data_IF_057630263060
#
_entry.id   IF_057630263060
#
_cell.length_a   1.000
_cell.length_b   1.000
_cell.length_c   1.000
_cell.angle_alpha   90.00
_cell.angle_beta   90.00
_cell.angle_gamma   90.00
#
_symmetry.space_group_name_H-M   'P 1'
#
loop_
_entity.id
_entity.type
_entity.pdbx_description
1 polymer ?
#
# COMPACT_ATOMS: atom_id res chain seq x y z
N UNK A 1 -2.94 20.34 17.85
CA UNK A 1 -1.82 21.15 16.30
C UNK A 1 -0.86 19.60 16.61
N UNK A 2 -0.92 19.17 17.19
CA UNK A 2 0.39 17.92 16.74
C UNK A 2 -0.30 16.95 15.66
N UNK A 3 -1.50 16.58 16.68
CA UNK A 3 -2.24 15.57 15.02
C UNK A 3 -1.97 15.84 13.56
N UNK A 4 -2.13 17.00 13.47
CA UNK A 4 -2.64 17.85 12.25
C UNK A 4 -1.13 17.63 11.31
N UNK A 5 -0.10 17.90 11.83
CA UNK A 5 0.78 17.37 11.32
C UNK A 5 1.28 16.24 11.47
N UNK A 6 1.32 15.12 12.19
CA UNK A 6 1.38 14.02 12.15
C UNK A 6 0.78 13.05 10.80
N UNK A 7 -0.35 13.91 10.40
CA UNK A 7 -1.18 13.60 9.42
C UNK A 7 -0.43 14.04 8.19
N UNK A 8 0.05 15.21 7.69
CA UNK A 8 0.58 15.09 6.75
C UNK A 8 2.03 14.35 6.67
N UNK A 9 2.62 14.32 7.76
CA UNK A 9 4.25 13.61 7.85
C UNK A 9 3.70 12.21 7.31
N UNK A 10 2.36 11.37 7.41
CA UNK A 10 2.15 10.31 7.12
C UNK A 10 2.51 10.47 5.50
N UNK A 11 2.47 11.44 4.76
CA UNK A 11 2.04 11.07 3.31
C UNK A 11 3.71 10.41 2.53
N UNK A 12 4.66 11.24 3.19
CA UNK A 12 6.08 11.01 2.86
C UNK A 12 6.21 9.59 2.81
N UNK A 13 6.22 9.05 3.73
CA UNK A 13 6.57 7.31 3.55
C UNK A 13 5.71 6.64 2.96
N UNK A 14 4.70 6.94 2.60
CA UNK A 14 3.07 6.16 2.21
C UNK A 14 3.99 6.50 0.26
N UNK A 15 4.19 7.68 0.01
CA UNK A 15 4.62 8.28 -1.40
C UNK A 15 6.06 7.25 -1.94
N UNK A 16 6.81 7.19 -0.83
CA UNK A 16 7.83 6.32 -0.92
C UNK A 16 7.52 4.96 -1.02
N UNK A 17 6.35 4.52 -0.27
CA UNK A 17 6.31 2.90 -0.56
C UNK A 17 5.47 2.98 -2.13
N UNK A 18 4.96 3.58 -2.08
CA UNK A 18 4.03 3.80 -3.61
C UNK A 18 5.52 3.41 -5.13
N UNK A 19 6.51 4.07 -4.66
CA UNK A 19 7.52 4.46 -6.08
C UNK A 19 8.40 2.80 -6.11
N UNK A 20 8.34 2.78 -4.49
CA UNK A 20 8.68 0.60 -4.37
C UNK A 20 8.08 0.02 -4.79
N UNK A 21 6.68 0.31 -4.67
CA UNK A 21 5.67 -0.84 -5.16
C UNK A 21 5.49 -1.16 -6.85
N UNK A 22 5.59 0.39 -7.40
CA UNK A 22 5.56 0.34 -8.58
C UNK A 22 6.33 1.84 -9.70
N UNK A 23 7.57 0.85 -9.56
CA UNK A 23 8.67 1.62 -9.95
C UNK A 23 8.18 2.54 -11.68
N UNK A 24 7.50 2.00 -12.45
CA UNK A 24 6.82 2.37 -13.58
C UNK A 24 5.93 3.41 -13.79
N UNK A 25 5.17 3.88 -12.58
CA UNK A 25 4.21 4.46 -11.86
C UNK A 25 4.96 6.15 -12.27
N UNK A 26 4.18 6.90 -12.83
CA UNK A 26 4.48 8.25 -12.95
C UNK A 26 4.66 8.93 -11.53
N UNK A 27 5.84 9.89 -11.41
CA UNK A 27 6.27 10.07 -10.30
C UNK A 27 5.24 11.34 -9.84
N UNK A 28 4.12 12.07 -10.62
CA UNK A 28 3.44 13.01 -10.61
C UNK A 28 1.92 13.31 -10.22
N UNK A 29 1.63 11.34 -9.48
CA UNK A 29 0.23 11.52 -9.21
C UNK A 29 0.14 12.55 -7.59
N UNK A 30 -1.03 13.19 -7.69
CA UNK A 30 -1.45 14.04 -6.58
C UNK A 30 -2.71 13.11 -5.87
N UNK A 31 -3.24 12.26 -6.79
CA UNK A 31 -4.40 11.41 -6.36
C UNK A 31 -4.39 10.68 -5.07
N UNK A 32 -2.74 9.82 -5.02
CA UNK A 32 -2.33 8.94 -3.62
C UNK A 32 -2.70 10.21 -2.60
N UNK A 33 -1.71 11.39 -2.77
CA UNK A 33 -1.87 12.31 -1.75
C UNK A 33 -2.84 12.92 -1.40
N UNK A 34 -3.81 13.26 -2.38
CA UNK A 34 -5.13 14.02 -1.98
C UNK A 34 -5.39 12.70 -1.12
N UNK A 35 -5.83 11.39 -1.59
CA UNK A 35 -6.15 10.18 -0.60
C UNK A 35 -6.18 9.97 0.58
N UNK A 36 -4.89 10.16 1.17
CA UNK A 36 -4.36 10.17 2.36
C UNK A 36 -4.75 11.79 3.24
N UNK A 37 -4.58 12.78 2.23
CA UNK A 37 -4.64 13.61 3.30
C UNK A 37 -6.21 13.92 3.69
N UNK A 38 -7.40 13.73 2.66
CA UNK A 38 -8.60 14.07 2.60
C UNK A 38 -9.44 12.70 2.44
N UNK A 39 -9.21 11.46 2.87
CA UNK A 39 -9.88 10.54 3.33
C UNK A 39 -10.97 10.84 4.07
N UNK A 40 -12.10 10.42 4.36
CA UNK A 40 -13.49 11.70 5.27
C UNK A 40 -12.90 11.09 6.54
N UNK A 41 -13.23 9.78 7.30
CA UNK A 41 -13.13 9.49 8.34
C UNK A 41 -11.18 9.42 8.75
N UNK A 42 -10.40 9.21 8.06
CA UNK A 42 -9.09 9.68 8.61
C UNK A 42 -8.69 11.14 8.74
N UNK A 43 -9.15 11.61 8.00
CA UNK A 43 -9.19 13.23 7.93
C UNK A 43 -9.31 13.66 9.54
N UNK A 44 -11.18 13.13 9.59
CA UNK A 44 -11.90 13.89 10.96
C UNK A 44 -10.90 12.83 12.01
N UNK A 45 -10.54 11.70 11.73
CA UNK A 45 -10.08 11.00 13.32
C UNK A 45 -8.58 11.69 13.66
N UNK A 46 -8.16 12.62 12.56
CA UNK A 46 -6.27 13.15 12.71
C UNK A 46 -6.71 14.09 13.25
N UNK A 47 -7.59 14.96 12.80
CA UNK A 47 -8.09 16.36 13.42
C UNK A 47 -8.24 16.32 14.80
N UNK A 48 -8.82 14.86 15.38
CA UNK A 48 -8.60 14.69 17.19
C UNK A 48 -7.66 14.14 17.45
N UNK A 49 -7.11 15.13 18.67
CA UNK A 49 -6.16 14.65 19.98
C UNK A 49 -6.30 12.90 20.37
N UNK A 50 -5.40 12.35 19.58
CA UNK A 50 -5.62 10.78 19.66
C UNK A 50 -4.08 9.90 19.53
N UNK A 51 -4.07 8.93 19.87
CA UNK A 51 -2.82 8.36 19.76
C UNK A 51 -2.89 7.90 18.63
N UNK A 52 -3.88 7.70 17.79
CA UNK A 52 -4.10 6.85 16.45
C UNK A 52 -3.15 7.64 15.87
N UNK A 53 -3.19 8.60 15.24
CA UNK A 53 -2.16 9.10 14.09
C UNK A 53 -0.61 8.89 14.54
N UNK A 54 -0.58 9.18 15.94
CA UNK A 54 1.31 9.15 16.27
C UNK A 54 1.59 7.50 15.56
N UNK A 55 0.26 6.61 16.06
CA UNK A 55 0.75 5.33 15.63
C UNK A 55 0.61 4.69 14.18
N UNK A 56 -0.28 5.46 13.70
CA UNK A 56 -0.09 5.65 11.85
C UNK A 56 0.61 5.70 11.03
N UNK A 57 1.36 7.33 11.43
CA UNK A 57 2.69 7.72 10.98
C UNK A 57 3.54 7.17 11.41
N UNK A 58 4.32 5.97 13.07
CA UNK A 58 5.21 5.48 13.20
C UNK A 58 5.14 3.83 12.40
N UNK A 59 3.89 3.75 12.11
CA UNK A 59 3.91 2.06 10.99
C UNK A 59 4.16 2.59 9.34
N UNK A 60 3.68 3.68 9.22
CA UNK A 60 3.89 4.02 7.83
C UNK A 60 5.82 3.95 7.46
N UNK A 61 6.71 5.06 8.40
CA UNK A 61 7.60 4.83 8.29
C UNK A 61 8.17 3.88 8.86
N UNK A 62 7.85 2.85 9.45
CA UNK A 62 8.60 1.79 9.92
C UNK A 62 8.42 0.37 8.79
N UNK A 63 7.03 0.80 7.96
CA UNK A 63 7.50 -0.17 6.38
C UNK A 63 8.10 0.42 5.39
N UNK A 64 8.24 2.04 5.37
CA UNK A 64 9.36 2.91 4.60
C UNK A 64 10.65 2.27 4.36
N UNK A 65 10.55 2.00 5.92
CA UNK A 65 12.19 1.81 6.32
C UNK A 65 12.62 0.72 6.30
N UNK A 66 11.36 -0.49 6.06
CA UNK A 66 11.99 -1.67 5.78
C UNK A 66 12.06 -1.86 4.86
N UNK A 67 10.70 -1.56 3.80
CA UNK A 67 11.25 -1.52 2.37
C UNK A 67 12.66 -1.22 1.64
N UNK A 68 12.87 -0.11 2.48
CA UNK A 68 14.30 0.59 2.10
C UNK A 68 15.58 -0.49 2.22
N UNK A 69 15.74 -1.05 4.13
CA UNK A 69 16.28 -1.68 4.38
C UNK A 69 16.73 -2.82 3.57
N UNK A 70 15.40 -3.33 2.95
CA UNK A 70 15.28 -4.44 1.87
C UNK A 70 15.85 -4.74 0.79
N UNK A 71 15.42 -3.71 0.03
CA UNK A 71 16.28 -3.34 -1.71
C UNK A 71 17.37 -2.03 -1.21
N UNK A 72 18.08 -2.00 -0.58
CA UNK A 72 19.24 -0.98 -0.45
C UNK A 72 20.42 -1.94 0.30
N UNK A 73 20.05 -3.19 0.72
CA UNK A 73 20.85 -4.10 1.74
C UNK A 73 21.61 -3.21 2.57
N UNK A 74 21.16 -2.42 2.86
CA UNK A 74 21.99 -1.53 3.96
C UNK A 74 21.56 -1.84 5.43
N UNK A 75 23.05 -2.90 5.95
CA UNK A 75 22.39 -3.39 7.16
C UNK A 75 22.13 -2.67 8.10
N UNK A 76 23.12 -1.25 8.41
CA UNK A 76 23.24 -0.08 9.48
C UNK A 76 21.84 0.71 9.50
N UNK A 77 21.02 0.96 8.51
CA UNK A 77 19.88 1.36 8.39
C UNK A 77 18.71 0.47 9.31
N UNK A 78 19.02 -1.20 9.03
CA UNK A 78 18.16 -1.80 9.82
C UNK A 78 18.55 -1.22 11.35
N UNK A 79 19.22 -1.32 11.76
CA UNK A 79 19.56 -0.85 13.52
C UNK A 79 18.15 0.15 13.80
N UNK A 80 17.51 1.07 13.30
CA UNK A 80 16.82 1.70 13.17
C UNK A 80 15.39 1.21 13.79
N UNK A 81 15.27 -0.09 12.88
CA UNK A 81 13.96 -1.08 13.10
C UNK A 81 13.57 -1.75 14.83
N UNK A 82 14.49 -2.06 15.39
CA UNK A 82 13.90 -2.76 16.54
C UNK A 82 13.57 -1.78 17.60
N UNK A 83 14.44 -0.57 17.62
CA UNK A 83 13.58 0.30 18.65
C UNK A 83 12.25 1.02 18.36
N UNK A 84 12.49 1.35 16.63
CA UNK A 84 10.94 1.95 16.08
C UNK A 84 9.82 0.92 16.05
N UNK A 85 10.02 -0.40 16.02
CA UNK A 85 9.01 -1.88 16.31
C UNK A 85 8.94 -1.09 18.09
N UNK A 86 9.31 -1.40 18.45
CA UNK A 86 9.04 -1.51 19.98
C UNK A 86 8.43 -0.44 20.62
N UNK A 87 8.81 1.21 19.49
CA UNK A 87 7.56 2.23 19.85
C UNK A 87 6.26 2.07 19.12
N UNK A 88 6.06 1.33 17.88
CA UNK A 88 5.04 0.83 17.70
C UNK A 88 4.14 -0.21 18.53
N UNK A 89 5.10 -1.36 18.85
CA UNK A 89 4.49 -2.22 20.00
C UNK A 89 3.75 -1.72 21.17
N UNK A 90 4.58 -0.88 21.56
CA UNK A 90 3.89 0.46 23.06
C UNK A 90 2.51 0.84 22.64
N UNK A 91 2.17 1.64 21.81
CA UNK A 91 1.06 2.09 21.12
C UNK A 91 -0.34 1.08 20.65
N UNK A 92 0.46 0.01 19.91
CA UNK A 92 -0.58 -0.41 18.87
C UNK A 92 0.45 -2.42 18.64
N UNK A 93 0.77 -3.02 19.67
CA UNK A 93 0.93 -5.02 20.14
C UNK A 93 0.64 -5.39 18.90
N UNK A 94 -0.86 -5.26 18.48
CA UNK A 94 -1.58 -5.86 17.14
C UNK A 94 -0.77 -5.45 16.03
N UNK A 95 -0.62 -4.07 15.63
CA UNK A 95 0.22 -3.96 14.66
C UNK A 95 1.25 -4.18 14.60
N UNK A 96 2.20 -4.02 15.72
CA UNK A 96 3.71 -4.43 15.57
C UNK A 96 3.83 -6.27 15.14
N UNK A 97 3.12 -6.74 16.03
CA UNK A 97 3.13 -8.45 14.97
C UNK A 97 3.23 -8.53 13.77
N UNK A 98 1.91 -7.63 13.63
CA UNK A 98 1.74 -7.58 11.81
C UNK A 98 2.67 -7.34 10.77
N UNK A 99 3.82 -6.46 11.66
CA UNK A 99 5.06 -6.06 10.88
C UNK A 99 5.95 -6.69 10.93
N UNK A 100 5.85 -7.89 11.97
CA UNK A 100 7.13 -8.88 11.60
C UNK A 100 6.83 -9.91 11.18
N UNK A 101 5.04 -10.38 11.10
CA UNK A 101 5.16 -11.13 10.09
C UNK A 101 5.10 -11.27 8.59
N UNK A 102 4.85 -9.46 8.07
CA UNK A 102 4.77 -8.73 6.91
C UNK A 102 6.82 -9.39 6.69
N UNK A 103 7.62 -8.63 7.57
CA UNK A 103 9.25 -9.07 7.70
C UNK A 103 9.60 -10.35 7.14
N UNK A 104 9.03 -11.19 7.63
CA UNK A 104 8.97 -12.76 7.56
C UNK A 104 8.81 -13.75 6.21
N UNK A 105 7.27 -12.89 5.58
CA UNK A 105 6.80 -13.08 4.56
C UNK A 105 7.67 -12.67 3.70
N UNK A 106 8.09 -11.22 3.12
CA UNK A 106 9.28 -10.58 2.56
C UNK A 106 10.27 -10.87 2.42
N UNK A 107 10.82 -11.49 3.26
CA UNK A 107 12.72 -12.12 3.76
C UNK A 107 12.47 -13.48 3.29
N UNK A 108 11.32 -14.60 3.11
CA UNK A 108 11.06 -15.53 2.75
C UNK A 108 11.64 -15.30 0.80
N UNK A 109 10.79 -14.08 0.44
CA UNK A 109 10.52 -13.79 -0.88
C UNK A 109 11.86 -13.90 -1.53
N UNK A 110 12.75 -12.72 -0.65
CA UNK A 110 14.13 -12.50 -0.99
C UNK A 110 15.08 -13.79 -0.73
N UNK A 111 15.44 -14.77 0.16
CA UNK A 111 15.99 -15.83 0.23
C UNK A 111 15.39 -16.89 -0.88
N UNK A 112 14.60 -16.72 -1.27
CA UNK A 112 13.54 -17.88 -2.63
C UNK A 112 14.12 -17.18 -3.97
N UNK A 113 14.41 -15.44 -4.22
CA UNK A 113 14.83 -15.19 -5.13
C UNK A 113 16.48 -15.50 -5.31
N UNK A 114 17.00 -15.34 -3.95
CA UNK A 114 18.11 -15.39 -3.93
C UNK A 114 18.80 -16.72 -4.21
N UNK A 115 18.60 -17.84 -4.03
CA UNK A 115 18.27 -19.03 -4.39
C UNK A 115 17.76 -19.67 -5.53
N UNK A 116 17.36 -18.58 -7.00
CA UNK A 116 17.42 -19.02 -8.18
C UNK A 116 16.30 -19.64 -8.24
N UNK A 117 15.38 -19.84 -7.28
CA UNK A 117 14.51 -21.35 -6.89
C UNK A 117 12.87 -20.78 -7.45
N UNK A 118 12.68 -21.61 -8.52
CA UNK A 118 11.53 -21.48 -9.43
C UNK A 118 10.50 -22.38 -8.53
N UNK A 119 9.79 -22.03 -7.38
CA UNK A 119 8.99 -22.28 -6.58
C UNK A 119 7.50 -22.16 -7.05
N UNK A 120 7.05 -23.50 -7.15
CA UNK A 120 5.45 -22.98 -7.52
C UNK A 120 4.41 -22.96 -6.81
N UNK A 121 3.83 -21.95 -7.41
CA UNK A 121 2.79 -21.51 -6.41
C UNK A 121 1.95 -22.02 -4.99
N UNK A 122 2.12 -23.04 -5.23
CA UNK A 122 1.70 -24.19 -3.94
C UNK A 122 2.76 -24.26 -2.83
N UNK A 123 4.10 -24.22 -3.07
CA UNK A 123 5.00 -24.46 -2.09
C UNK A 123 5.05 -22.85 -1.48
N UNK A 124 5.20 -21.70 -2.47
CA UNK A 124 5.03 -20.39 -1.95
C UNK A 124 3.57 -20.37 -0.66
N UNK A 125 2.73 -20.67 -1.16
CA UNK A 125 1.69 -20.68 -0.42
C UNK A 125 1.79 -21.57 1.64
N UNK A 126 2.72 -22.23 0.94
CA UNK A 126 2.34 -23.31 1.98
C UNK A 126 3.70 -22.57 2.97
N UNK A 127 4.93 -22.08 1.99
CA UNK A 127 5.67 -21.51 3.37
C UNK A 127 5.16 -20.54 3.97
N UNK A 128 4.12 -19.48 3.06
CA UNK A 128 3.63 -18.41 3.56
C UNK A 128 2.47 -18.90 4.30
N UNK A 129 1.66 -19.63 4.65
CA UNK A 129 0.61 -20.69 5.33
C UNK A 129 1.72 -21.06 6.76
N UNK A 130 2.19 -21.45 6.87
CA UNK A 130 4.11 -21.59 7.36
C UNK A 130 3.77 -20.40 8.66
N UNK A 131 4.27 -19.03 7.93
CA UNK A 131 4.76 -18.17 8.55
C UNK A 131 3.61 -17.54 9.51
N UNK A 132 2.18 -17.98 8.51
CA UNK A 132 0.77 -17.43 9.41
C UNK A 132 0.56 -18.51 10.75
N UNK A 133 0.93 -19.54 10.65
CA UNK A 133 0.82 -20.61 11.56
C UNK A 133 1.74 -19.93 12.90
N UNK A 134 3.12 -19.24 12.40
CA UNK A 134 3.98 -18.78 13.49
C UNK A 134 3.32 -17.48 14.08
N UNK A 135 3.04 -17.01 13.21
CA UNK A 135 2.44 -15.95 13.84
C UNK A 135 1.18 -15.60 14.74
N UNK A 136 0.22 -16.80 14.16
CA UNK A 136 -0.77 -17.12 15.11
C UNK A 136 -0.69 -17.39 16.79
N UNK A 137 0.21 -18.35 16.59
CA UNK A 137 1.57 -18.88 18.15
C UNK A 137 1.57 -17.71 18.66
N UNK A 138 2.34 -17.00 17.77
CA UNK A 138 2.94 -15.83 18.70
C UNK A 138 1.58 -14.82 19.17
N UNK A 139 0.49 -14.27 18.37
CA UNK A 139 -0.67 -13.81 18.67
C UNK A 139 -0.86 -14.18 20.18
N UNK A 140 -1.46 -15.86 19.75
CA UNK A 140 -2.52 -16.57 21.19
C UNK A 140 -1.12 -16.89 22.28
N UNK A 141 -0.08 -16.63 22.14
CA UNK A 141 0.65 -16.90 23.65
C UNK A 141 0.95 -15.47 24.00
N UNK A 142 1.78 -14.44 22.99
CA UNK A 142 2.30 -13.41 23.46
C UNK A 142 1.23 -11.96 24.30
N UNK A 143 0.00 -12.11 23.16
CA UNK A 143 -0.39 -11.01 23.27
C UNK A 143 -2.51 -11.65 24.01
N UNK A 144 -2.57 -12.63 23.52
CA UNK A 144 -3.87 -13.07 23.98
C UNK A 144 -3.93 -14.37 24.59
N UNK A 145 -4.42 -14.96 25.65
CA UNK A 145 -4.48 -16.33 26.31
C UNK A 145 -6.29 -16.03 26.09
N UNK A 146 -6.62 -17.05 25.72
CA UNK A 146 -7.92 -17.52 25.53
C UNK A 146 -8.96 -16.70 25.80
N UNK A 147 -8.56 -16.60 27.31
CA UNK A 147 -9.64 -15.74 28.42
C UNK A 147 -9.38 -14.22 27.96
N UNK A 148 -7.90 -13.61 27.66
CA UNK A 148 -7.54 -12.16 27.19
C UNK A 148 -8.54 -11.55 25.94
N UNK A 149 -8.78 -12.83 24.88
CA UNK A 149 -9.00 -12.64 23.68
C UNK A 149 -10.64 -12.36 24.15
N UNK A 150 -11.70 -13.11 24.44
CA UNK A 150 -12.90 -13.47 24.76
C UNK A 150 -12.62 -11.90 25.82
N UNK A 151 -12.18 -11.58 26.68
CA UNK A 151 -12.67 -10.16 27.31
C UNK A 151 -12.38 -8.97 26.69
N UNK A 152 -11.46 -8.96 25.70
CA UNK A 152 -10.91 -7.39 24.88
C UNK A 152 -12.17 -7.64 24.02
N UNK A 153 -12.43 -9.07 22.98
CA UNK A 153 -13.69 -9.10 22.68
C UNK A 153 -15.10 -8.11 23.53
N UNK A 154 -15.59 -8.91 24.59
CA UNK A 154 -16.54 -8.37 25.38
C UNK A 154 -16.03 -6.93 25.88
N UNK A 155 -14.99 -6.32 26.25
CA UNK A 155 -14.70 -5.28 26.38
C UNK A 155 -15.48 -3.94 25.65
N UNK A 156 -15.11 -4.87 23.93
CA UNK A 156 -15.14 -3.67 22.72
C UNK A 156 -15.99 -3.90 22.69
N UNK A 157 -17.04 -5.01 23.04
CA UNK A 157 -18.39 -5.26 22.65
C UNK A 157 -19.71 -3.99 23.84
N UNK A 158 -19.62 -3.14 23.57
CA UNK A 158 -20.30 -2.10 24.54
C UNK A 158 -20.46 -1.01 23.32
N UNK A 159 -21.44 -0.19 24.05
CA UNK A 159 -22.39 1.01 23.13
C UNK A 159 -23.21 0.47 21.86
N UNK A 160 -24.18 1.13 21.36
CA UNK A 160 -25.28 0.93 20.32
C UNK A 160 -24.69 0.88 18.69
N UNK A 161 -23.20 0.15 18.90
CA UNK A 161 -22.68 0.27 17.71
C UNK A 161 -22.25 -0.92 17.44
N UNK A 162 -22.48 -2.32 18.04
CA UNK A 162 -22.11 -3.51 18.36
C UNK A 162 -22.06 -4.43 17.08
N UNK A 163 -21.53 -5.38 16.59
CA UNK A 163 -22.20 -6.34 15.67
C UNK A 163 -21.70 -7.58 16.21
N UNK A 164 -22.28 -8.46 15.58
CA UNK A 164 -21.39 -9.93 16.00
C UNK A 164 -21.54 -10.27 17.60
N UNK A 165 -22.71 -9.52 17.88
CA UNK A 165 -23.03 -9.60 19.85
C UNK A 165 -23.61 -11.15 19.67
N UNK A 166 -22.93 -11.72 21.01
CA UNK A 166 -22.80 -13.58 21.28
C UNK A 166 -21.80 -14.29 20.61
N UNK A 167 -21.20 -14.24 19.51
CA UNK A 167 -20.46 -14.95 19.13
C UNK A 167 -18.76 -14.95 19.93
N UNK A 168 -18.84 -15.78 20.92
CA UNK A 168 -17.84 -16.03 22.03
C UNK A 168 -16.65 -17.30 21.25
N UNK A 169 -15.46 -16.89 21.49
CA UNK A 169 -14.69 -17.93 21.21
C UNK A 169 -15.08 -19.60 21.76
N UNK A 170 -15.08 -20.43 21.58
CA UNK A 170 -15.31 -21.55 22.50
C UNK A 170 -13.80 -22.26 22.51
N UNK A 171 -13.00 -22.36 21.19
CA UNK A 171 -11.43 -22.82 20.80
C UNK A 171 -10.46 -21.99 20.26
N UNK A 172 -9.47 -21.61 20.06
CA UNK A 172 -8.42 -21.72 18.93
C UNK A 172 -8.97 -22.13 17.30
N UNK A 173 -9.48 -23.05 17.40
CA UNK A 173 -9.99 -23.80 15.92
C UNK A 173 -11.22 -22.81 15.17
N UNK A 174 -12.17 -22.79 16.75
CA UNK A 174 -13.44 -21.60 16.37
C UNK A 174 -12.71 -20.05 16.00
N UNK A 175 -11.82 -19.52 16.65
CA UNK A 175 -11.38 -18.46 16.59
C UNK A 175 -10.44 -18.33 14.88
N UNK A 176 -9.87 -19.55 14.68
CA UNK A 176 -9.42 -19.50 13.15
C UNK A 176 -10.50 -19.45 12.27
N UNK A 177 -11.61 -20.31 11.98
CA UNK A 177 -12.86 -20.58 11.08
C UNK A 177 -13.80 -19.23 11.22
N UNK A 178 -13.71 -18.84 12.20
CA UNK A 178 -14.38 -16.50 12.42
C UNK A 178 -14.32 -15.86 11.91
N UNK A 179 -12.56 -16.07 11.82
CA UNK A 179 -11.61 -14.64 11.65
C UNK A 179 -11.61 -14.22 10.10
N UNK A 180 -11.87 -15.61 9.18
CA UNK A 180 -12.02 -14.41 7.82
C UNK A 180 -13.67 -13.71 7.95
N UNK A 181 -14.89 -14.16 8.33
CA UNK A 181 -15.99 -13.62 8.47
C UNK A 181 -15.47 -11.99 9.12
N UNK A 182 -15.14 -12.33 10.42
CA UNK A 182 -14.67 -11.11 11.54
C UNK A 182 -13.61 -10.27 10.80
N UNK A 183 -12.77 -10.55 9.69
CA UNK A 183 -12.25 -9.76 8.78
C UNK A 183 -13.12 -8.97 7.96
N UNK A 184 -13.58 -9.76 7.16
CA UNK A 184 -15.16 -8.71 6.49
C UNK A 184 -15.63 -7.63 6.82
N UNK A 185 -16.17 -7.97 8.63
CA UNK A 185 -16.72 -7.00 9.36
C UNK A 185 -16.09 -5.97 9.93
N UNK A 186 -14.64 -6.08 10.22
CA UNK A 186 -13.57 -5.21 10.27
C UNK A 186 -13.26 -4.48 9.20
N UNK A 187 -13.14 -4.54 7.91
CA UNK A 187 -13.44 -4.04 6.78
C UNK A 187 -14.15 -3.62 6.27
N UNK A 188 -15.53 -3.88 5.95
CA UNK A 188 -16.51 -3.20 5.73
C UNK A 188 -17.69 -3.03 6.31
N UNK A 189 -17.40 -3.24 7.74
CA UNK A 189 -18.76 -2.24 8.32
C UNK A 189 -18.33 -1.11 8.73
N UNK A 190 -19.85 -0.35 9.01
CA UNK A 190 -20.80 -0.80 9.26
C UNK A 190 -21.34 -0.75 7.63
N UNK A 191 -22.43 -1.57 7.77
CA UNK A 191 -23.76 -1.94 6.67
C UNK A 191 -24.29 -1.43 6.73
N UNK A 192 -25.44 -1.31 5.35
CA UNK A 192 -27.11 -0.40 5.97
C UNK A 192 -27.66 -0.86 6.88
N UNK A 193 -27.77 -1.76 7.58
CA UNK A 193 -28.46 -2.10 8.45
C UNK A 193 -28.37 -1.80 10.10
N UNK A 194 -26.88 -1.08 9.89
CA UNK A 194 -25.79 -1.26 11.36
C UNK A 194 -26.79 0.85 11.52
N UNK A 195 -27.11 1.34 10.38
CA UNK A 195 -26.85 2.69 10.62
C UNK A 195 -28.33 3.50 11.39
N UNK A 196 -27.82 3.85 12.65
CA UNK A 196 -28.54 4.54 13.72
C UNK A 196 -28.47 5.94 13.99
N UNK A 197 -27.36 6.28 13.30
CA UNK A 197 -27.02 7.91 13.39
C UNK A 197 -26.67 8.62 12.17
N UNK A 198 -26.39 9.56 12.17
CA UNK A 198 -25.46 10.41 11.05
C UNK A 198 -24.66 10.12 10.86
N UNK A 199 -23.56 9.86 12.36
CA UNK A 199 -22.08 9.04 12.49
C UNK A 199 -22.07 7.75 11.83
N UNK A 200 -23.18 6.80 11.67
CA UNK A 200 -23.16 5.42 11.39
C UNK A 200 -23.31 5.77 10.20
N UNK A 201 -24.03 7.11 9.05
CA UNK A 201 -24.41 7.39 8.11
C UNK A 201 -23.09 7.41 7.09
N UNK A 202 -22.14 8.49 7.70
CA UNK A 202 -21.02 8.62 7.19
C UNK A 202 -20.34 7.66 7.32
N UNK A 203 -19.69 7.01 8.53
CA UNK A 203 -18.89 5.83 8.46
C UNK A 203 -19.81 4.83 6.90
N UNK A 204 -20.85 4.44 6.98
CA UNK A 204 -21.19 3.84 5.78
C UNK A 204 -20.70 4.26 4.40
N UNK A 205 -21.09 5.59 4.32
CA UNK A 205 -20.27 6.57 2.69
C UNK A 205 -19.00 5.60 2.90
N UNK A 206 -18.39 5.89 4.00
CA UNK A 206 -16.72 5.98 4.04
C UNK A 206 -16.63 4.40 3.53
N UNK A 207 -17.55 3.51 3.98
CA UNK A 207 -17.16 2.25 3.41
C UNK A 207 -16.83 1.94 2.09
N UNK A 208 -18.07 2.52 1.56
CA UNK A 208 -18.40 2.13 -0.16
C UNK A 208 -16.72 2.69 -0.84
N UNK A 209 -16.27 4.19 -0.50
CA UNK A 209 -14.95 4.18 -0.76
C UNK A 209 -13.81 3.27 -0.52
N UNK A 210 -13.91 2.57 0.81
CA UNK A 210 -13.24 1.53 0.88
C UNK A 210 -13.31 0.42 0.15
N UNK A 211 -14.65 0.25 -0.19
CA UNK A 211 -14.95 -1.34 -1.27
C UNK A 211 -14.08 -1.08 -2.71
N UNK A 212 -14.58 0.24 -2.59
CA UNK A 212 -13.73 1.00 -4.32
C UNK A 212 -12.47 0.80 -4.23
N UNK A 213 -11.41 1.66 -2.85
CA UNK A 213 -10.08 1.19 -2.72
C UNK A 213 -10.04 -0.35 -2.70
N UNK A 214 -10.41 -1.23 -2.53
CA UNK A 214 -10.40 -2.62 -2.34
C UNK A 214 -10.54 -3.12 -3.52
N UNK A 215 -10.89 -2.84 -4.17
CA UNK A 215 -11.59 -3.65 -5.85
C UNK A 215 -9.89 -3.03 -6.62
N UNK A 216 -9.84 -1.84 -6.48
CA UNK A 216 -8.78 -0.48 -6.95
C UNK A 216 -7.36 -1.37 -7.13
N UNK A 217 -6.94 -1.72 -5.43
CA UNK A 217 -6.08 -2.79 -5.38
C UNK A 217 -5.95 -4.16 -6.01
N UNK A 218 -6.96 -4.91 -5.59
CA UNK A 218 -6.82 -5.80 -6.40
C UNK A 218 -6.43 -5.92 -7.79
N UNK A 219 -7.39 -5.08 -8.63
CA UNK A 219 -7.07 -4.93 -10.30
C UNK A 219 -5.85 -4.09 -9.84
N UNK A 220 -5.01 -3.25 -9.30
CA UNK A 220 -4.17 -2.75 -9.49
C UNK A 220 -2.61 -4.40 -9.48
N UNK A 221 -2.53 -4.72 -8.32
CA UNK A 221 -1.67 -5.96 -7.99
C UNK A 221 -2.26 -7.05 -9.19
N UNK A 222 -3.16 -6.98 -9.72
CA UNK A 222 -3.23 -8.10 -10.75
C UNK A 222 -2.93 -7.92 -12.43
N UNK A 223 -3.30 -6.41 -12.71
CA UNK A 223 -2.77 -6.18 -14.05
C UNK A 223 -1.82 -5.05 -14.44
N UNK A 224 -0.97 -4.46 -13.40
CA UNK A 224 -0.06 -3.53 -13.08
C UNK A 224 1.19 -4.60 -12.65
N UNK A 225 2.74 -4.46 -13.40
CA UNK A 225 3.96 -4.03 -13.15
C UNK A 225 4.11 -3.89 -11.86
N UNK A 226 4.53 -4.52 -10.44
CA UNK A 226 5.22 -4.27 -9.20
C UNK A 226 6.24 -5.05 -8.54
N UNK A 227 7.37 -4.38 -7.94
CA UNK A 227 8.30 -5.31 -6.72
C UNK A 227 7.23 -5.89 -5.97
N UNK A 228 7.46 -7.33 -6.74
CA UNK A 228 7.01 -8.45 -5.97
C UNK A 228 7.40 -8.49 -4.13
N UNK A 229 8.59 -8.18 -3.66
CA UNK A 229 8.92 -8.53 -2.61
C UNK A 229 7.82 -7.31 -1.62
N UNK A 230 7.78 -6.03 -2.19
CA UNK A 230 7.30 -5.13 -1.64
C UNK A 230 6.12 -4.87 -1.76
N UNK A 231 5.34 -5.69 -2.70
CA UNK A 231 3.83 -6.39 -2.75
C UNK A 231 3.61 -7.31 -1.61
N UNK A 232 4.45 -8.40 -1.64
CA UNK A 232 4.41 -9.76 -0.82
C UNK A 232 4.37 -8.90 0.65
N UNK A 233 4.79 -8.30 0.98
CA UNK A 233 5.19 -7.36 2.31
C UNK A 233 4.18 -6.70 2.50
N UNK A 234 3.52 -6.06 1.90
CA UNK A 234 2.20 -5.24 2.18
C UNK A 234 0.65 -5.76 2.05
N UNK A 235 0.62 -7.09 1.25
CA UNK A 235 -0.65 -8.11 1.61
C UNK A 235 -0.46 -8.50 2.24
N UNK A 236 0.57 -9.49 2.83
CA UNK A 236 0.84 -9.83 4.19
C UNK A 236 0.41 -8.90 5.47
N UNK A 237 1.07 -7.75 5.56
CA UNK A 237 0.25 -7.12 6.45
C UNK A 237 -0.59 -6.71 6.37
N UNK A 238 -1.57 -6.35 5.14
CA UNK A 238 -2.89 -5.97 5.01
C UNK A 238 -3.70 -7.00 5.69
N UNK A 239 -3.69 -8.46 5.10
CA UNK A 239 -4.53 -9.39 5.00
C UNK A 239 -4.46 -9.97 7.19
N UNK A 240 -3.27 -10.22 7.68
CA UNK A 240 -2.89 -10.16 9.07
C UNK A 240 -3.42 -9.46 9.65
N UNK A 241 -3.30 -8.23 9.24
CA UNK A 241 -3.90 -6.92 10.10
C UNK A 241 -5.37 -7.20 10.07
N UNK A 242 -5.90 -7.08 9.22
CA UNK A 242 -7.43 -7.21 9.45
C UNK A 242 -8.53 -8.49 9.75
N UNK A 243 -7.26 -9.65 9.71
CA UNK A 243 -7.66 -10.64 10.15
C UNK A 243 -7.10 -10.85 11.66
N UNK A 244 -6.34 -9.87 12.18
CA UNK A 244 -6.20 -9.58 13.67
C UNK A 244 -6.92 -8.65 14.24
N UNK A 245 -7.01 -7.89 13.71
CA UNK A 245 -8.40 -6.96 14.03
C UNK A 245 -9.07 -7.05 14.17
N UNK A 246 -9.62 -7.80 13.12
CA UNK A 246 -11.31 -8.35 13.10
C UNK A 246 -11.11 -9.32 14.26
N UNK A 247 -10.50 -10.21 14.42
CA UNK A 247 -10.85 -11.39 15.84
C UNK A 247 -11.08 -10.53 16.70
N UNK A 248 -9.99 -9.23 17.48
CA UNK A 248 -10.57 -8.85 18.58
C UNK A 248 -11.39 -7.73 18.59
N UNK A 249 -11.79 -6.89 17.73
CA UNK A 249 -13.41 -5.97 17.54
C UNK A 249 -14.60 -6.45 17.29
N UNK A 250 -15.27 -6.07 17.98
CA UNK A 250 -16.19 -6.07 17.84
C UNK A 250 -17.78 -4.73 17.67
N UNK A 251 -17.23 -3.63 17.32
CA UNK A 251 -17.46 -2.31 17.61
C UNK A 251 -17.12 -1.74 16.61
N UNK A 252 -17.91 -0.83 15.65
CA UNK A 252 -17.92 -0.21 14.66
C UNK A 252 -17.21 0.93 14.48
N UNK A 253 -17.21 1.79 15.70
CA UNK A 253 -17.00 2.88 16.25
C UNK A 253 -15.12 2.78 16.62
N UNK A 254 -15.15 1.73 17.42
CA UNK A 254 -13.79 1.47 17.26
C UNK A 254 -13.17 0.64 15.71
N UNK A 255 -13.62 0.34 15.16
CA UNK A 255 -13.09 -0.34 14.38
C UNK A 255 -12.57 0.85 12.80
N UNK A 256 -13.67 1.97 13.13
CA UNK A 256 -13.19 2.88 11.97
C UNK A 256 -12.33 3.60 11.98
N UNK A 257 -11.24 3.73 13.06
CA UNK A 257 -10.35 4.18 13.76
C UNK A 257 -9.43 3.34 13.29
N UNK A 258 -8.73 1.91 14.32
CA UNK A 258 -8.10 1.27 13.96
C UNK A 258 -8.11 0.79 11.88
N UNK A 259 -8.87 1.06 11.33
CA UNK A 259 -9.08 0.88 10.05
C UNK A 259 -7.80 1.78 8.87
N UNK A 260 -7.95 2.97 9.75
CA UNK A 260 -7.02 4.26 8.78
C UNK A 260 -5.66 3.47 8.20
N UNK A 261 -4.80 2.56 9.00
CA UNK A 261 -3.94 2.21 8.82
C UNK A 261 -4.12 1.03 7.60
N UNK A 262 -5.15 0.01 7.49
CA UNK A 262 -5.32 -0.40 6.66
C UNK A 262 -6.23 0.13 5.22
N UNK A 263 -7.31 1.05 5.35
CA UNK A 263 -7.37 2.15 4.13
C UNK A 263 -6.12 2.60 3.43
N UNK A 264 -5.18 3.09 4.01
CA UNK A 264 -4.11 3.64 3.65
C UNK A 264 -3.49 2.62 2.81
N UNK A 265 -3.13 1.37 3.28
CA UNK A 265 -2.63 0.36 2.58
C UNK A 265 -3.10 -0.11 1.82
N UNK A 266 -4.61 -0.31 1.29
CA UNK A 266 -5.39 0.11 0.22
C UNK A 266 -5.30 1.05 -0.59
N UNK A 267 -4.88 2.28 -0.57
CA UNK A 267 -4.64 3.56 -1.37
C UNK A 267 -3.16 3.49 -2.34
N UNK A 268 -2.37 2.54 -0.92
CA UNK A 268 -0.85 2.23 -1.84
C UNK A 268 -1.04 1.57 -3.02
N UNK A 269 -1.78 0.48 -2.62
CA UNK A 269 -1.84 -1.01 -3.48
C UNK A 269 -2.64 -0.66 -4.54
N UNK A 270 -3.98 0.45 -4.20
CA UNK A 270 -4.58 0.97 -5.67
C UNK A 270 -3.98 2.28 -6.24
N UNK A 271 -2.97 2.44 -6.39
CA UNK A 271 -1.93 3.99 -6.97
C UNK A 271 -2.74 3.76 -8.61
N UNK A 272 -1.81 2.23 -9.05
CA UNK A 272 -1.89 2.36 -10.55
C UNK A 272 -3.51 3.08 -11.24
N UNK A 273 -4.83 2.84 -10.60
CA UNK A 273 -5.90 2.96 -10.13
C UNK A 273 -6.26 4.31 -10.20
N UNK A 274 -5.62 4.90 -9.33
CA UNK A 274 -5.76 6.50 -8.85
C UNK A 274 -5.42 7.14 -9.50
N UNK A 275 -3.85 7.17 -9.72
CA UNK A 275 -3.22 8.03 -11.61
C UNK A 275 -4.24 7.53 -12.25
N UNK A 276 -5.01 6.67 -12.76
CA UNK A 276 -5.54 6.91 -14.33
C UNK A 276 -6.85 7.59 -13.55
N UNK A 277 -7.63 7.25 -12.25
CA UNK A 277 -8.49 8.52 -12.53
C UNK A 277 -8.21 10.04 -11.82
N UNK A 278 -7.02 10.30 -11.59
CA UNK A 278 -6.65 11.28 -11.21
C UNK A 278 -6.05 12.28 -13.00
N UNK A 279 -5.53 11.46 -13.98
CA UNK A 279 -5.57 11.58 -14.63
C UNK A 279 -7.23 12.03 -15.78
N UNK A 280 -7.87 11.00 -15.84
CA UNK A 280 -9.31 11.18 -16.45
C UNK A 280 -10.27 12.37 -15.88
N UNK A 281 -10.15 12.59 -15.00
CA UNK A 281 -10.38 13.81 -13.90
C UNK A 281 -9.53 15.12 -14.66
N UNK A 282 -8.57 15.35 -14.86
CA UNK A 282 -7.88 16.47 -15.03
C UNK A 282 -8.48 16.68 -16.71
N UNK A 283 -8.19 15.85 -17.32
CA UNK A 283 -8.77 15.69 -19.03
C UNK A 283 -10.13 16.59 -18.97
N UNK A 284 -10.75 16.01 -18.23
CA UNK A 284 -12.12 15.92 -17.57
C UNK A 284 -12.96 17.63 -17.19
N UNK A 285 -11.35 18.17 -16.77
CA UNK A 285 -11.32 19.71 -16.41
C UNK A 285 -10.46 20.82 -16.94
N UNK A 286 -10.10 20.41 -18.19
CA UNK A 286 -9.06 20.43 -19.31
C UNK A 286 -8.02 21.10 -19.23
N UNK A 287 -7.35 20.85 -17.64
CA UNK A 287 -6.39 20.74 -17.55
C UNK A 287 -5.27 19.65 -18.14
N UNK A 288 -4.91 19.84 -19.66
CA UNK A 288 -4.22 18.46 -19.61
C UNK A 288 -2.63 19.13 -19.50
N UNK A 289 -1.26 18.85 -18.92
CA UNK A 289 -0.65 18.34 -18.40
C UNK A 289 0.42 18.37 -20.17
N UNK A 290 0.67 19.21 -20.81
CA UNK A 290 2.02 19.44 -21.78
C UNK A 290 2.95 18.34 -22.00
N UNK A 291 2.52 17.04 -22.10
CA UNK A 291 3.86 16.24 -21.94
C UNK A 291 3.49 14.90 -23.68
N UNK A 292 3.55 15.88 -24.39
CA UNK A 292 4.26 14.84 -25.99
C UNK A 292 4.65 15.65 -27.53
N UNK A 293 5.75 16.41 -26.53
CA UNK A 293 6.45 17.54 -27.88
C UNK A 293 8.13 17.51 -27.22
N UNK A 294 8.62 16.46 -26.32
CA UNK A 294 10.23 16.83 -26.55
C UNK A 294 10.54 15.84 -27.15
N UNK A 295 10.16 14.37 -27.53
CA UNK A 295 10.64 13.23 -28.36
C UNK A 295 10.88 13.39 -29.92
N UNK A 296 9.63 14.72 -30.56
CA UNK A 296 9.61 15.06 -32.03
C UNK A 296 10.43 16.02 -32.38
N UNK A 297 11.13 16.92 -31.29
CA UNK A 297 11.55 18.14 -31.65
C UNK A 297 13.32 17.54 -31.49
N UNK A 298 13.43 16.43 -30.67
CA UNK A 298 15.00 15.99 -30.95
C UNK A 298 14.70 15.01 -32.14
N UNK A 299 13.82 14.09 -32.37
CA UNK A 299 13.72 13.58 -33.82
C UNK A 299 13.57 14.03 -35.03
N UNK A 300 12.86 15.57 -35.10
CA UNK A 300 12.94 16.68 -36.22
C UNK A 300 14.22 17.09 -35.81
N UNK A 301 14.79 17.93 -34.95
CA UNK A 301 16.47 18.25 -35.43
C UNK A 301 17.32 16.71 -35.59
N UNK A 302 17.12 15.88 -34.66
CA UNK A 302 18.14 14.72 -35.62
C UNK A 302 17.99 14.16 -37.37
N UNK A 303 17.01 14.87 -37.42
CA UNK A 303 16.83 14.42 -38.84
C UNK A 303 16.84 15.34 -39.97
N UNK A 304 16.61 16.70 -39.37
CA UNK A 304 16.83 18.10 -40.25
C UNK A 304 18.33 17.80 -40.60
N UNK A 305 19.27 17.61 -38.89
CA UNK A 305 20.89 17.61 -39.07
C UNK A 305 21.56 16.54 -39.75
N UNK A 306 20.34 14.88 -40.05
CA UNK A 306 21.27 13.98 -40.97
C UNK A 306 20.71 14.45 -42.35
N UNK A 307 19.64 15.33 -42.49
CA UNK A 307 19.46 15.66 -43.77
C UNK A 307 20.53 16.48 -44.66
N UNK A 308 20.91 17.49 -43.55
CA UNK A 308 21.84 18.49 -44.11
C UNK A 308 23.22 17.95 -44.18
N UNK A 309 23.99 16.70 -43.45
CA UNK A 309 24.54 16.11 -43.37
C UNK A 309 24.62 15.04 -45.06
N UNK A 310 23.66 14.55 -45.07
CA UNK A 310 23.49 13.97 -46.38
C UNK A 310 23.57 14.64 -47.45
N UNK A 311 23.13 15.76 -47.46
CA UNK A 311 22.89 16.40 -48.73
C UNK A 311 24.33 17.35 -48.96
N UNK A 312 25.30 17.64 -47.73
CA UNK A 312 26.46 18.02 -48.01
C UNK A 312 27.25 17.13 -48.44
N UNK A 313 27.51 16.09 -48.40
CA UNK A 313 28.19 14.63 -48.65
C UNK A 313 27.65 14.45 -50.35
N UNK A 314 26.59 14.37 -50.89
CA UNK A 314 26.30 14.70 -52.40
C UNK A 314 27.00 15.70 -52.99
N UNK A 315 26.27 16.94 -52.62
CA UNK A 315 27.58 17.98 -53.01
C UNK A 315 28.57 17.48 -53.60
N UNK A 316 29.81 17.26 -52.57
CA UNK A 316 30.99 17.19 -52.29
C UNK A 316 31.36 15.89 -53.32
N UNK A 317 30.75 14.85 -53.53
CA UNK A 317 31.23 13.46 -54.35
C UNK A 317 30.61 14.00 -56.11
N UNK A 318 29.61 15.09 -56.01
CA UNK A 318 29.11 15.44 -57.79
C UNK A 318 30.08 16.42 -58.29
N UNK A 319 31.35 17.44 -56.98
CA UNK A 319 31.97 18.36 -57.73
C UNK A 319 33.79 17.83 -57.87
N UNK A 320 33.85 16.42 -56.96
CA UNK A 320 34.56 15.38 -57.35
C UNK A 320 34.84 14.99 -58.76
N UNK A 321 33.41 14.24 -59.10
CA UNK A 321 33.47 13.55 -60.30
C UNK A 321 33.58 14.44 -61.51
N UNK A 322 32.92 15.96 -61.45
CA UNK A 322 33.19 16.85 -62.17
C UNK A 322 34.65 17.25 -62.89
N UNK A 323 35.70 17.36 -61.24
CA UNK A 323 37.00 17.12 -61.96
C UNK A 323 37.51 16.77 -62.59
N UNK A 324 37.35 15.21 -62.57
CA UNK A 324 37.92 13.55 -63.22
C UNK A 324 37.38 13.90 -64.62
N UNK A 325 36.29 14.11 -65.36
CA UNK A 325 35.95 14.39 -66.06
C UNK A 325 36.25 15.27 -67.62
N UNK A 326 36.89 16.34 -66.91
CA UNK A 326 37.44 17.77 -67.94
C UNK A 326 38.99 17.15 -68.17
N UNK A 327 39.24 16.11 -67.25
CA UNK A 327 40.92 15.58 -67.74
C UNK A 327 40.82 14.46 -69.39
N UNK A 328 40.27 14.04 -69.56
CA UNK A 328 40.29 13.15 -70.66
C UNK A 328 39.64 13.49 -71.91
N UNK A 329 39.38 14.60 -72.63
CA UNK A 329 39.64 14.87 -73.98
C UNK A 329 40.68 16.05 -74.46
#
# INVERSE_FOLDING_TARGET
MFNALLAVLVYPPISYIVRQLYPNLSDRSHGVMTLVLFLPLPFLFFAVPMRDALSVCLFFVFLSLSIQCMLSRDEVRGLVLPPLWGLVYLLRPELALVLLLGLAAAGVVEVLRALESDISLPALTTLLGGIGLVGFALFAELLYSFERANYQLAYRASGGAVYLEGMQYTSWLDFLLVAPARALYFQFAPFPLHIESIFHLLAFAATVIVIILFVSAVRSLYHCEYDETVAVFLVVVYLAGIMGYGAINSNFGTNVRHRIVFEFLLVIMAAPVIQRWELVFRQWLGVVPRQRGKDHEEESETEKFNSHVHAGRQHANDTEYQKYSEKSD
#
